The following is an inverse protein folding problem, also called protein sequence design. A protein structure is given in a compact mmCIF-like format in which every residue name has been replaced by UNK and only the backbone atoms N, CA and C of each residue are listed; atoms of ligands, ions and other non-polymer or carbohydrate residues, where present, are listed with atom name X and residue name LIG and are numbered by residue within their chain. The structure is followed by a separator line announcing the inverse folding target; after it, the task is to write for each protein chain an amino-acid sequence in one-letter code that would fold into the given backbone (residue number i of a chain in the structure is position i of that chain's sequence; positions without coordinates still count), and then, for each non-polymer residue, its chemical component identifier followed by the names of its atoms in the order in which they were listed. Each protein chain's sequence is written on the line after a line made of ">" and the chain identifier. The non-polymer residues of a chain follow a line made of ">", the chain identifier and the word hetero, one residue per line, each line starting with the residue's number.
data_IF_115624681685
#
_entry.id   IF_115624681685
#
_cell.length_a   1.000
_cell.length_b   1.000
_cell.length_c   1.000
_cell.angle_alpha   90.00
_cell.angle_beta   90.00
_cell.angle_gamma   90.00
#
_symmetry.space_group_name_H-M   'P 1'
#
loop_
_entity.id
_entity.type
_entity.pdbx_description
1 polymer ?
#
# COMPACT_ATOMS: atom_id res chain seq x y z
N UNK A 1 -2.49 14.48 14.49
CA UNK A 1 -1.76 13.98 16.02
C UNK A 1 -1.86 12.21 16.04
N UNK A 2 -3.59 11.99 16.14
CA UNK A 2 -3.35 9.91 16.03
C UNK A 2 -2.30 9.29 15.13
N UNK A 3 -2.11 9.99 14.34
CA UNK A 3 -1.38 8.91 13.21
C UNK A 3 0.87 8.50 13.82
N UNK A 4 0.72 10.28 14.14
CA UNK A 4 2.54 10.52 14.55
C UNK A 4 2.37 9.32 16.19
N UNK A 5 1.24 9.60 16.61
CA UNK A 5 1.22 9.09 18.23
C UNK A 5 1.15 7.38 18.04
N UNK A 6 0.23 6.49 17.33
CA UNK A 6 0.81 5.90 16.71
C UNK A 6 2.00 4.69 16.26
N UNK A 7 2.28 5.75 15.46
CA UNK A 7 3.75 5.33 14.75
C UNK A 7 4.90 5.59 15.50
N UNK A 8 4.63 5.92 16.78
CA UNK A 8 6.31 6.04 17.91
C UNK A 8 5.78 4.88 18.85
N UNK A 9 4.67 5.23 19.13
CA UNK A 9 4.08 3.66 19.80
C UNK A 9 4.21 2.37 19.30
N UNK A 10 3.68 2.17 18.04
CA UNK A 10 4.42 1.14 17.55
C UNK A 10 6.00 0.59 17.02
N UNK A 11 6.26 1.64 17.19
CA UNK A 11 7.81 1.88 16.75
C UNK A 11 8.44 1.42 18.39
N UNK A 12 8.28 2.13 19.39
CA UNK A 12 8.34 1.81 20.79
C UNK A 12 8.03 -0.05 21.46
N UNK A 13 7.00 -0.29 20.62
CA UNK A 13 6.72 -1.82 21.14
C UNK A 13 7.30 -2.67 20.69
N UNK A 14 7.54 -2.51 19.39
CA UNK A 14 8.29 -3.46 18.67
C UNK A 14 9.77 -3.63 19.19
N UNK A 15 10.48 -2.28 19.35
CA UNK A 15 11.80 -2.27 19.60
C UNK A 15 12.37 -2.48 21.30
N UNK A 16 11.20 -2.57 21.86
CA UNK A 16 11.23 -2.75 23.67
C UNK A 16 10.92 -4.15 23.49
N UNK A 17 9.58 -5.29 22.94
CA UNK A 17 9.62 -6.30 23.02
C UNK A 17 10.74 -7.07 22.31
N UNK A 18 11.50 -6.52 20.93
CA UNK A 18 12.15 -7.62 20.09
C UNK A 18 13.93 -7.15 20.80
N UNK A 19 13.90 -5.98 21.12
CA UNK A 19 15.31 -6.08 22.04
C UNK A 19 15.25 -7.18 23.49
N UNK A 20 14.02 -6.96 23.95
CA UNK A 20 14.17 -8.37 25.11
C UNK A 20 14.42 -9.10 24.83
N UNK A 21 14.16 -9.61 23.94
CA UNK A 21 13.90 -11.61 22.98
C UNK A 21 15.16 -11.52 22.77
N UNK A 22 15.80 -10.44 22.10
CA UNK A 22 17.45 -10.74 21.30
C UNK A 22 18.46 -11.02 22.80
N UNK A 23 17.98 -10.53 23.71
CA UNK A 23 19.18 -10.37 24.96
C UNK A 23 18.40 -11.62 26.08
N UNK A 24 17.11 -11.60 26.20
CA UNK A 24 16.61 -12.55 27.18
C UNK A 24 16.02 -14.10 25.84
N UNK A 25 17.02 -14.77 25.70
CA UNK A 25 17.00 -16.21 24.96
C UNK A 25 16.07 -16.71 25.80
N UNK A 26 14.74 -16.84 26.02
CA UNK A 26 14.04 -18.02 27.20
C UNK A 26 14.42 -19.03 26.32
N UNK A 27 14.84 -20.27 27.28
CA UNK A 27 15.33 -21.36 26.95
C UNK A 27 14.49 -22.36 26.15
N UNK A 28 13.10 -22.25 26.09
CA UNK A 28 11.84 -23.04 25.83
C UNK A 28 11.01 -22.17 24.85
N UNK A 29 11.54 -23.01 23.66
CA UNK A 29 10.65 -22.62 22.15
C UNK A 29 10.86 -24.19 21.30
N UNK A 30 9.95 -25.46 21.66
CA UNK A 30 10.13 -26.22 20.62
C UNK A 30 9.11 -25.97 19.45
N UNK A 31 8.35 -25.18 19.21
CA UNK A 31 7.37 -25.43 18.26
C UNK A 31 7.51 -24.85 17.38
N UNK A 32 8.51 -23.84 17.01
CA UNK A 32 8.62 -22.71 16.02
C UNK A 32 9.47 -23.30 15.03
N UNK A 33 8.65 -23.09 12.95
CA UNK A 33 9.18 -23.79 12.61
C UNK A 33 10.51 -22.78 11.79
N UNK A 34 10.56 -21.90 11.84
CA UNK A 34 11.63 -20.92 12.45
C UNK A 34 12.94 -21.40 12.58
N UNK A 35 12.77 -22.73 14.12
CA UNK A 35 13.91 -23.34 14.61
C UNK A 35 14.39 -24.28 13.71
N UNK A 36 13.62 -24.99 12.88
CA UNK A 36 13.96 -26.24 12.12
C UNK A 36 15.15 -25.74 11.00
N UNK A 37 14.20 -24.24 10.28
CA UNK A 37 15.23 -23.33 9.14
C UNK A 37 16.70 -23.39 9.92
N UNK A 38 16.14 -22.83 11.21
CA UNK A 38 17.39 -22.78 11.61
C UNK A 38 19.24 -23.83 11.91
N UNK A 39 18.40 -24.90 12.04
CA UNK A 39 19.07 -26.34 12.70
C UNK A 39 19.24 -26.88 11.13
N UNK A 40 18.70 -26.53 10.41
CA UNK A 40 19.39 -26.96 9.17
C UNK A 40 20.50 -26.10 8.60
N UNK A 41 20.13 -24.30 8.52
CA UNK A 41 21.19 -23.71 8.33
C UNK A 41 22.19 -23.80 8.87
N UNK A 42 22.48 -24.21 10.43
CA UNK A 42 23.38 -24.11 11.65
C UNK A 42 24.20 -26.18 11.12
N UNK A 43 23.37 -27.28 10.89
CA UNK A 43 23.98 -28.20 10.17
C UNK A 43 24.89 -27.97 9.21
N UNK A 44 24.38 -27.25 7.85
CA UNK A 44 24.85 -26.78 6.53
C UNK A 44 26.29 -25.89 6.91
N UNK A 45 26.24 -25.27 7.88
CA UNK A 45 27.39 -24.44 8.33
C UNK A 45 28.13 -24.84 9.40
N UNK A 46 28.04 -25.89 10.16
CA UNK A 46 29.19 -26.96 10.82
C UNK A 46 29.53 -28.05 9.37
N UNK A 47 28.64 -28.14 8.78
CA UNK A 47 29.48 -29.25 7.64
C UNK A 47 30.05 -28.22 6.89
N UNK A 48 30.31 -26.88 6.22
CA UNK A 48 31.17 -26.26 5.98
C UNK A 48 32.35 -24.97 6.45
N UNK A 49 32.62 -25.18 7.68
CA UNK A 49 33.08 -24.25 8.45
C UNK A 49 33.87 -25.16 9.71
N UNK A 50 32.89 -26.46 10.07
CA UNK A 50 33.76 -27.29 10.85
C UNK A 50 33.74 -26.53 12.34
N UNK A 51 33.47 -25.36 12.65
CA UNK A 51 32.77 -24.80 14.22
C UNK A 51 31.45 -24.91 14.72
N UNK A 52 31.39 -25.04 15.59
CA UNK A 52 30.05 -24.88 16.08
C UNK A 52 29.05 -23.97 16.31
N UNK A 53 27.91 -24.04 16.64
CA UNK A 53 26.47 -23.50 15.84
C UNK A 53 26.59 -22.11 16.40
N UNK A 54 26.21 -21.14 15.45
CA UNK A 54 26.27 -19.53 15.23
C UNK A 54 25.19 -19.40 16.68
N UNK A 55 24.58 -19.96 18.09
CA UNK A 55 23.69 -19.98 19.19
C UNK A 55 23.03 -18.89 18.75
N UNK A 56 22.16 -18.51 17.35
CA UNK A 56 21.31 -17.93 16.98
C UNK A 56 19.84 -18.92 17.18
N UNK A 57 19.00 -18.56 17.59
CA UNK A 57 17.54 -18.96 18.20
C UNK A 57 16.62 -18.71 16.69
N UNK A 58 15.91 -19.38 16.44
CA UNK A 58 14.58 -19.09 16.00
C UNK A 58 13.88 -17.66 15.95
N UNK A 59 13.68 -17.43 17.45
CA UNK A 59 12.84 -16.10 17.82
C UNK A 59 13.52 -14.78 17.22
N UNK A 60 14.71 -15.24 18.09
CA UNK A 60 16.17 -13.87 17.26
C UNK A 60 16.22 -13.61 16.07
N UNK A 61 16.07 -14.46 15.05
CA UNK A 61 16.29 -14.57 13.80
C UNK A 61 15.10 -13.61 13.60
N UNK A 62 13.70 -13.98 14.12
CA UNK A 62 12.81 -13.46 13.41
C UNK A 62 12.68 -12.03 14.11
N UNK A 63 12.84 -11.60 15.47
CA UNK A 63 13.09 -10.38 15.54
C UNK A 63 14.52 -9.63 15.17
N UNK A 64 15.21 -9.75 14.76
CA UNK A 64 16.62 -9.53 14.57
C UNK A 64 16.29 -8.88 13.12
N UNK A 65 15.14 -9.96 11.74
CA UNK A 65 14.57 -9.67 10.68
C UNK A 65 13.59 -8.57 10.96
N UNK A 66 12.36 -8.73 11.97
CA UNK A 66 11.77 -7.15 12.22
C UNK A 66 12.52 -6.28 12.42
N UNK A 67 13.09 -6.00 13.13
CA UNK A 67 13.71 -4.82 13.65
C UNK A 67 14.66 -4.00 12.48
N UNK A 68 16.00 -5.10 12.14
CA UNK A 68 16.23 -4.55 10.85
C UNK A 68 15.24 -4.18 9.22
N UNK A 69 14.02 -4.65 9.00
CA UNK A 69 13.27 -4.20 8.59
C UNK A 69 12.60 -2.79 8.81
N UNK A 70 12.21 -3.14 10.18
CA UNK A 70 11.72 -1.55 10.88
C UNK A 70 12.83 -0.43 10.36
N UNK A 71 14.20 -0.31 10.94
CA UNK A 71 15.10 0.33 10.72
C UNK A 71 15.38 1.00 8.84
N UNK A 72 15.20 -0.36 8.01
CA UNK A 72 14.90 -0.12 6.56
C UNK A 72 14.16 0.69 6.05
N UNK A 73 13.11 0.86 6.93
CA UNK A 73 11.66 1.86 6.54
C UNK A 73 11.86 3.42 7.47
N UNK A 74 11.99 3.32 8.31
CA UNK A 74 13.21 4.56 8.88
C UNK A 74 13.79 5.01 8.39
N UNK A 75 14.98 4.15 7.95
CA UNK A 75 15.96 5.45 7.03
C UNK A 75 15.29 5.59 6.01
N UNK A 76 14.75 4.91 5.08
CA UNK A 76 13.66 5.62 3.71
C UNK A 76 12.32 6.28 4.25
N UNK A 77 11.87 6.49 5.21
CA UNK A 77 11.24 7.76 5.46
C UNK A 77 11.71 8.65 5.89
N UNK A 78 13.17 8.82 6.69
CA UNK A 78 13.97 9.82 6.84
C UNK A 78 14.49 10.28 5.49
N UNK A 79 14.79 9.92 4.79
CA UNK A 79 15.52 10.01 3.34
C UNK A 79 14.70 10.71 2.56
N UNK A 80 13.21 10.16 2.63
CA UNK A 80 12.62 11.33 1.68
C UNK A 80 12.19 12.57 2.53
N UNK A 81 11.81 12.65 3.46
CA UNK A 81 11.85 13.91 4.24
C UNK A 81 13.09 14.88 4.26
N UNK A 82 13.85 13.63 4.36
CA UNK A 82 15.35 14.75 3.93
C UNK A 82 15.43 15.56 2.21
N UNK A 83 15.30 14.39 1.63
CA UNK A 83 15.13 15.08 0.01
C UNK A 83 14.30 15.96 -0.13
N UNK A 84 12.73 15.84 0.29
CA UNK A 84 11.73 17.09 0.43
C UNK A 84 12.44 18.39 1.25
N UNK A 85 12.79 17.83 2.22
CA UNK A 85 13.02 19.27 2.80
C UNK A 85 14.78 20.11 2.11
N UNK A 86 15.61 18.99 2.10
CA UNK A 86 16.92 19.61 2.18
C UNK A 86 17.51 19.52 0.11
N UNK A 87 16.90 18.67 -0.10
CA UNK A 87 17.77 18.48 -1.46
C UNK A 87 17.14 19.24 -2.57
N UNK A 88 15.47 18.83 -2.54
CA UNK A 88 14.39 19.14 -3.86
C UNK A 88 14.33 21.16 -3.99
N UNK A 89 14.39 21.71 -4.71
CA UNK A 89 14.05 22.69 -5.07
C UNK A 89 12.61 23.02 -4.67
N UNK A 90 11.86 24.56 -4.44
CA UNK A 90 10.49 24.38 -3.76
C UNK A 90 10.00 23.65 -5.42
N UNK A 91 10.28 24.02 -6.67
CA UNK A 91 9.38 23.88 -7.62
C UNK A 91 9.31 22.65 -8.27
N UNK A 92 10.26 21.90 -7.61
CA UNK A 92 10.82 20.73 -8.75
C UNK A 92 9.42 19.73 -8.40
N UNK A 93 9.10 19.38 -9.28
CA UNK A 93 7.99 17.70 -9.26
C UNK A 93 8.76 16.58 -8.19
N UNK A 94 9.91 16.43 -8.66
CA UNK A 94 10.47 15.22 -7.90
C UNK A 94 10.80 16.01 -6.27
N UNK A 95 10.35 16.49 -5.62
CA UNK A 95 10.21 17.63 -4.45
C UNK A 95 8.67 16.32 -4.12
N UNK A 96 7.78 16.89 -4.37
CA UNK A 96 5.86 16.56 -4.31
C UNK A 96 5.89 15.09 -3.94
N UNK A 97 6.95 14.42 -5.40
CA UNK A 97 7.21 13.06 -5.48
C UNK A 97 7.11 12.17 -3.65
N UNK A 98 8.59 12.95 -3.37
CA UNK A 98 8.73 12.38 -2.00
C UNK A 98 8.03 12.51 -0.99
N UNK A 99 7.36 14.17 -1.01
CA UNK A 99 6.50 14.32 0.08
C UNK A 99 5.62 13.13 -0.04
N UNK A 100 4.84 12.68 -0.80
CA UNK A 100 3.49 11.94 -1.08
C UNK A 100 3.91 10.69 -1.07
N UNK A 101 5.11 9.84 -1.06
CA UNK A 101 5.37 8.63 -1.32
C UNK A 101 6.10 8.39 0.64
N UNK A 102 6.69 9.95 1.39
CA UNK A 102 6.83 9.73 2.45
C UNK A 102 5.27 9.56 3.36
N UNK A 103 4.28 10.42 3.16
CA UNK A 103 3.02 10.08 3.93
C UNK A 103 1.90 9.05 3.25
N UNK A 104 2.00 9.30 1.84
CA UNK A 104 0.82 8.34 1.61
C UNK A 104 1.61 6.90 1.84
N UNK A 105 2.72 6.85 1.88
CA UNK A 105 2.98 4.66 1.30
C UNK A 105 3.64 4.76 2.52
N UNK A 106 5.31 5.56 2.76
CA UNK A 106 6.36 5.19 4.13
C UNK A 106 5.18 5.37 5.40
N UNK A 107 4.43 5.89 5.48
CA UNK A 107 4.42 6.59 7.00
C UNK A 107 3.14 5.41 7.07
N UNK A 108 1.99 5.29 6.54
CA UNK A 108 0.75 4.21 6.95
C UNK A 108 1.64 2.68 6.89
N UNK A 109 2.59 3.01 6.14
CA UNK A 109 3.25 1.67 6.25
C UNK A 109 4.21 1.19 7.91
N UNK A 110 4.80 2.29 8.66
CA UNK A 110 5.27 2.31 9.67
C UNK A 110 4.50 2.46 10.63
N UNK A 111 3.45 3.10 10.45
CA UNK A 111 2.52 2.97 11.99
C UNK A 111 1.62 1.67 12.04
N UNK A 112 1.51 0.68 10.94
CA UNK A 112 1.24 -0.73 10.95
C UNK A 112 2.31 -1.90 10.80
N UNK A 113 3.39 -1.36 10.69
CA UNK A 113 4.95 -2.41 10.38
C UNK A 113 4.73 -3.63 11.32
N UNK A 114 4.58 -5.17 10.67
CA UNK A 114 4.89 -5.77 11.96
C UNK A 114 5.66 -7.16 11.00
N UNK A 115 6.16 -8.37 11.40
CA UNK A 115 6.87 -9.46 10.76
C UNK A 115 5.44 -9.93 10.50
N UNK A 116 4.51 -9.90 11.42
CA UNK A 116 3.42 -10.86 10.96
C UNK A 116 2.72 -10.24 9.76
N UNK A 117 3.14 -8.91 9.33
CA UNK A 117 2.43 -8.67 7.64
C UNK A 117 3.05 -9.63 6.57
N UNK A 118 3.99 -10.77 6.68
CA UNK A 118 4.01 -11.26 5.58
C UNK A 118 2.87 -12.47 5.32
N UNK A 119 1.71 -12.28 6.36
CA UNK A 119 0.50 -13.01 6.05
C UNK A 119 -0.17 -12.46 4.80
N UNK A 120 -0.09 -10.64 5.02
CA UNK A 120 -0.59 -10.22 3.69
C UNK A 120 -0.87 -11.18 2.15
N UNK A 121 0.86 -11.49 2.12
CA UNK A 121 0.85 -12.00 0.78
C UNK A 121 0.76 -13.70 0.50
N UNK A 122 -0.13 -13.60 1.48
CA UNK A 122 -0.80 -15.43 1.29
C UNK A 122 -2.02 -15.11 1.14
N UNK A 123 -2.52 -13.47 1.17
CA UNK A 123 -3.74 -13.68 1.24
C UNK A 123 -4.62 -13.90 -0.31
N UNK A 124 -6.04 -14.62 -0.04
CA UNK A 124 -6.14 -15.53 -1.81
C UNK A 124 -6.40 -14.27 -2.42
N UNK A 125 -6.48 -13.11 -2.13
CA UNK A 125 -6.98 -11.60 -3.09
C UNK A 125 -5.50 -11.05 -3.90
N UNK A 126 -4.00 -11.47 -2.84
CA UNK A 126 -2.88 -10.72 -3.27
C UNK A 126 -2.36 -11.83 -4.31
N UNK A 127 -2.01 -13.42 -3.97
CA UNK A 127 -1.98 -14.45 -4.65
C UNK A 127 -2.78 -14.64 -5.99
N UNK A 128 -3.85 -14.26 -6.06
CA UNK A 128 -4.30 -14.44 -6.92
C UNK A 128 -4.42 -12.88 -7.85
N UNK A 129 -3.77 -11.87 -7.75
CA UNK A 129 -3.38 -10.83 -8.34
C UNK A 129 -2.10 -10.89 -9.01
N UNK A 130 -1.31 -11.40 -7.80
CA UNK A 130 0.21 -11.72 -8.41
C UNK A 130 0.41 -12.65 -9.17
N UNK A 131 -0.84 -13.65 -9.17
CA UNK A 131 -0.78 -15.00 -10.56
C UNK A 131 -1.45 -14.17 -11.28
N UNK A 132 -2.62 -13.38 -11.81
CA UNK A 132 -2.80 -13.12 -13.05
C UNK A 132 -1.36 -11.91 -13.25
N UNK A 133 -1.09 -11.04 -13.00
CA UNK A 133 0.33 -10.10 -13.53
C UNK A 133 0.91 -11.26 -14.03
N UNK A 134 1.77 -12.21 -13.36
CA UNK A 134 2.29 -12.84 -13.59
C UNK A 134 2.29 -13.75 -14.58
N UNK A 135 1.32 -14.55 -14.60
CA UNK A 135 0.56 -15.13 -16.23
C UNK A 135 0.84 -14.06 -17.53
N UNK A 136 0.26 -12.73 -17.40
CA UNK A 136 0.26 -11.93 -18.59
C UNK A 136 2.03 -11.74 -19.03
N UNK A 137 2.75 -11.84 -17.61
CA UNK A 137 4.21 -11.33 -18.06
C UNK A 137 4.94 -12.25 -18.38
N UNK A 138 4.32 -13.44 -18.25
CA UNK A 138 5.10 -14.81 -19.11
C UNK A 138 4.16 -15.24 -20.26
N UNK A 139 3.17 -14.65 -20.89
CA UNK A 139 2.70 -14.86 -22.13
C UNK A 139 4.12 -14.83 -23.44
N UNK A 140 4.26 -15.51 -24.23
CA UNK A 140 5.57 -16.01 -24.93
C UNK A 140 6.67 -16.54 -24.69
N UNK A 141 6.91 -16.67 -23.54
CA UNK A 141 7.69 -17.07 -22.77
C UNK A 141 7.98 -19.29 -22.91
N UNK A 142 8.94 -19.23 -23.04
CA UNK A 142 9.31 -20.72 -22.77
C UNK A 142 8.41 -22.01 -21.75
N UNK A 143 8.30 -23.03 -21.46
CA UNK A 143 7.35 -23.74 -20.60
C UNK A 143 8.52 -23.96 -19.83
N UNK A 144 9.49 -23.98 -19.87
CA UNK A 144 10.60 -24.60 -18.55
C UNK A 144 10.48 -23.34 -17.24
N UNK A 145 10.45 -22.03 -18.11
CA UNK A 145 10.76 -20.33 -17.28
C UNK A 145 9.61 -20.49 -16.63
N UNK A 146 8.17 -20.79 -17.42
CA UNK A 146 6.93 -20.93 -16.68
C UNK A 146 6.78 -21.66 -15.90
N UNK A 147 6.86 -23.02 -15.84
CA UNK A 147 7.27 -23.88 -14.60
C UNK A 147 8.14 -23.56 -13.60
N UNK A 148 9.36 -22.99 -13.72
CA UNK A 148 10.08 -22.08 -12.75
C UNK A 148 9.44 -21.49 -11.80
N UNK A 149 8.79 -20.57 -12.44
CA UNK A 149 8.54 -19.14 -11.73
C UNK A 149 7.04 -19.65 -10.92
N UNK A 150 6.18 -20.75 -11.46
CA UNK A 150 5.40 -21.14 -10.78
C UNK A 150 5.50 -21.92 -9.58
N UNK A 151 6.74 -22.59 -9.39
CA UNK A 151 7.13 -23.58 -8.67
C UNK A 151 7.29 -22.51 -7.51
N UNK A 152 8.44 -21.37 -8.03
CA UNK A 152 9.17 -19.98 -6.57
C UNK A 152 8.02 -19.59 -6.31
N UNK A 153 6.64 -19.02 -7.29
CA UNK A 153 5.67 -18.75 -6.71
C UNK A 153 5.43 -19.06 -5.59
N UNK A 154 5.06 -20.03 -5.50
CA UNK A 154 4.43 -21.58 -4.34
C UNK A 154 5.17 -21.60 -3.26
N UNK A 155 6.36 -22.15 -3.64
CA UNK A 155 7.70 -22.16 -2.55
C UNK A 155 7.92 -20.89 -1.81
N UNK A 156 8.25 -19.90 -2.63
CA UNK A 156 8.22 -18.59 -1.76
C UNK A 156 6.88 -18.33 -0.86
N UNK A 157 5.72 -18.34 -1.21
CA UNK A 157 4.79 -18.34 -0.34
C UNK A 157 4.32 -19.31 1.02
N UNK A 158 5.04 -20.45 0.17
CA UNK A 158 5.10 -21.44 1.45
C UNK A 158 5.68 -20.56 2.73
N UNK A 159 7.02 -20.44 2.05
CA UNK A 159 8.05 -19.86 2.83
C UNK A 159 7.82 -19.13 4.25
N UNK A 160 7.06 -17.78 3.30
CA UNK A 160 6.19 -16.47 3.67
C UNK A 160 5.02 -16.74 4.94
N UNK A 161 4.30 -18.03 4.47
CA UNK A 161 3.24 -18.30 5.36
C UNK A 161 4.17 -18.71 6.65
N UNK A 162 5.13 -19.97 6.71
CA UNK A 162 5.54 -20.39 7.92
C UNK A 162 5.90 -19.29 8.38
N UNK A 163 7.27 -18.22 8.13
CA UNK A 163 7.49 -17.06 8.94
C UNK A 163 6.61 -16.30 9.23
N UNK A 164 5.65 -16.03 8.55
CA UNK A 164 4.19 -15.15 8.90
C UNK A 164 3.53 -15.75 10.17
N UNK A 165 3.25 -16.93 9.88
CA UNK A 165 2.68 -17.94 11.07
C UNK A 165 3.73 -17.53 12.49
N UNK A 166 5.00 -18.09 12.60
CA UNK A 166 5.90 -18.05 13.48
C UNK A 166 5.79 -16.41 14.05
N UNK A 167 6.42 -15.60 13.46
CA UNK A 167 5.89 -14.57 13.78
C UNK A 167 4.46 -13.96 14.78
N UNK A 168 3.31 -14.27 13.95
CA UNK A 168 1.99 -14.11 14.56
C UNK A 168 1.53 -15.07 16.18
N UNK A 169 2.51 -16.30 16.09
CA UNK A 169 2.37 -17.27 17.30
C UNK A 169 3.18 -16.67 18.38
N UNK A 170 4.45 -15.96 17.86
CA UNK A 170 5.91 -15.73 18.99
C UNK A 170 4.61 -14.35 19.36
N UNK A 171 4.09 -13.11 19.08
CA UNK A 171 3.69 -12.17 19.11
C UNK A 171 2.33 -12.76 20.24
N UNK A 172 1.27 -13.38 19.63
CA UNK A 172 0.86 -13.74 20.99
C UNK A 172 0.76 -14.15 21.99
N UNK A 173 2.29 -14.95 22.16
CA UNK A 173 2.75 -15.61 23.13
C UNK A 173 3.48 -13.96 24.16
N UNK A 174 4.32 -13.49 23.77
CA UNK A 174 4.32 -11.98 24.13
C UNK A 174 3.42 -11.28 24.95
N UNK A 175 2.38 -11.07 24.39
CA UNK A 175 1.15 -10.82 24.76
C UNK A 175 0.30 -11.73 25.61
N UNK A 176 0.54 -12.61 25.95
CA UNK A 176 -0.36 -13.44 26.91
C UNK A 176 -0.62 -12.71 28.03
N UNK A 177 0.10 -12.38 28.66
CA UNK A 177 0.47 -12.01 30.40
C UNK A 177 -0.30 -10.59 30.30
N UNK A 178 -0.78 -9.98 29.22
CA UNK A 178 -1.32 -8.96 29.23
C UNK A 178 -3.00 -9.19 29.33
N UNK A 179 -3.43 -10.08 29.38
CA UNK A 179 -4.71 -11.03 29.00
C UNK A 179 -5.26 -11.53 30.21
N UNK A 180 -3.79 -11.64 31.15
CA UNK A 180 -3.93 -12.42 32.07
C UNK A 180 -4.10 -11.24 33.40
N UNK A 181 -4.90 -11.58 34.37
CA UNK A 181 -4.97 -10.33 35.79
C UNK A 181 -6.13 -9.18 35.84
N UNK A 182 -5.38 -8.19 36.38
CA UNK A 182 -6.62 -7.06 36.63
C UNK A 182 -5.81 -6.16 35.52
N UNK A 183 -7.27 -5.36 34.59
CA UNK A 183 -7.04 -4.66 33.22
C UNK A 183 -6.85 -3.02 33.88
N UNK A 184 -5.18 -2.73 33.70
CA UNK A 184 -4.60 -1.03 33.89
C UNK A 184 -5.17 -0.60 32.68
N UNK A 185 -5.01 0.92 32.63
CA UNK A 185 -5.43 1.47 31.20
C UNK A 185 -4.03 1.14 30.47
N UNK A 186 -2.86 1.24 31.10
CA UNK A 186 -1.58 0.45 30.16
C UNK A 186 -1.55 -0.50 29.45
N UNK A 187 -1.89 -1.93 30.15
CA UNK A 187 -2.17 -2.76 29.22
C UNK A 187 -3.59 -2.64 28.25
N UNK A 188 -4.33 -2.13 28.97
CA UNK A 188 -5.37 -1.94 27.76
C UNK A 188 -5.21 -0.78 26.35
N UNK A 189 -3.95 -0.08 26.46
CA UNK A 189 -3.30 0.43 25.61
C UNK A 189 -2.35 -0.53 24.45
N UNK A 190 -1.54 -1.09 25.51
CA UNK A 190 -1.00 -2.21 24.53
C UNK A 190 -1.49 -3.29 23.58
N UNK A 191 -2.62 -3.91 23.90
CA UNK A 191 -3.67 -4.66 23.71
C UNK A 191 -3.93 -4.05 22.36
N UNK A 192 -4.67 -2.82 22.45
CA UNK A 192 -5.07 -1.84 21.16
C UNK A 192 -3.51 -1.76 20.21
N UNK A 193 -2.75 -1.75 20.52
CA UNK A 193 -1.28 -1.58 19.26
C UNK A 193 -1.59 -2.68 18.89
N UNK A 194 -1.34 -3.62 19.52
CA UNK A 194 -1.30 -5.37 18.93
C UNK A 194 -2.11 -5.56 18.24
N UNK A 195 -3.72 -5.08 18.58
CA UNK A 195 -4.92 -5.34 17.82
C UNK A 195 -4.59 -4.91 16.53
N UNK A 196 -4.38 -3.32 16.49
CA UNK A 196 -3.89 -2.72 15.48
C UNK A 196 -2.67 -3.15 14.43
N UNK A 197 -1.56 -3.70 14.95
CA UNK A 197 -0.51 -4.67 14.45
C UNK A 197 -1.58 -5.79 13.82
N UNK A 198 -2.57 -6.48 14.31
CA UNK A 198 -3.35 -7.94 13.62
C UNK A 198 -3.95 -7.42 12.50
N UNK A 199 -5.09 -5.53 13.03
CA UNK A 199 -5.66 -5.23 11.54
C UNK A 199 -4.72 -4.31 10.76
N UNK A 200 -3.09 -4.79 10.74
CA UNK A 200 -2.57 -4.42 9.69
C UNK A 200 -2.06 -5.57 8.90
N UNK A 201 -2.27 -6.83 9.32
CA UNK A 201 -1.72 -7.82 8.38
C UNK A 201 -2.83 -7.31 7.37
N UNK A 202 -4.12 -7.34 7.24
CA UNK A 202 -4.97 -7.33 6.21
C UNK A 202 -4.70 -5.81 5.59
N UNK A 203 -3.94 -5.46 4.72
CA UNK A 203 -4.39 -3.89 4.17
C UNK A 203 -5.26 -3.06 3.26
N UNK A 204 -6.42 -3.54 4.07
CA UNK A 204 -7.62 -2.93 3.42
C UNK A 204 -7.54 -1.44 2.65
N UNK A 205 -6.88 -0.95 3.24
CA UNK A 205 -6.57 0.94 3.45
C UNK A 205 -6.07 0.84 1.84
N UNK A 206 -5.06 0.21 1.88
CA UNK A 206 -3.47 0.54 0.85
C UNK A 206 -4.30 -0.46 -0.87
N UNK A 207 -5.48 -1.52 -0.57
CA UNK A 207 -5.82 -2.67 -1.33
C UNK A 207 -6.79 -1.37 -1.77
N UNK A 208 -8.16 -1.39 -1.60
CA UNK A 208 -8.74 -0.27 -1.63
C UNK A 208 -8.50 0.90 -2.72
N UNK A 209 -7.57 2.01 -2.15
CA UNK A 209 -7.06 2.74 -2.61
C UNK A 209 -6.12 2.68 -4.46
N UNK A 210 -5.41 1.07 -4.22
CA UNK A 210 -4.95 0.56 -5.68
C UNK A 210 -5.93 0.35 -6.36
N UNK A 211 -6.94 -0.23 -5.93
CA UNK A 211 -8.22 -1.03 -6.90
C UNK A 211 -8.53 0.47 -7.26
N UNK A 212 -8.81 1.53 -6.65
CA UNK A 212 -9.39 3.20 -6.62
C UNK A 212 -8.54 3.16 -8.18
N UNK A 213 -6.90 3.42 -7.90
CA UNK A 213 -6.49 3.90 -8.84
C UNK A 213 -6.12 2.80 -10.29
N UNK A 214 -6.51 1.58 -10.30
CA UNK A 214 -6.64 0.82 -11.56
C UNK A 214 -7.89 0.89 -11.74
N UNK A 215 -8.78 1.83 -11.39
CA UNK A 215 -10.44 2.23 -11.69
C UNK A 215 -10.16 3.09 -12.74
N UNK A 216 -9.29 4.20 -11.90
CA UNK A 216 -9.16 5.66 -12.69
C UNK A 216 -8.53 5.74 -13.90
N UNK A 217 -6.90 5.05 -13.48
CA UNK A 217 -5.92 5.34 -14.39
C UNK A 217 -5.46 4.35 -15.44
N UNK A 218 -6.08 2.35 -14.88
CA UNK A 218 -5.84 1.49 -15.64
C UNK A 218 -6.49 1.29 -16.69
N UNK A 219 -7.61 1.88 -17.13
CA UNK A 219 -8.29 1.52 -18.50
C UNK A 219 -9.28 0.86 -18.52
N UNK A 220 -9.72 0.02 -19.49
CA UNK A 220 -10.28 -1.24 -19.89
C UNK A 220 -9.59 -2.79 -19.64
N UNK A 221 -8.10 -2.64 -19.62
CA UNK A 221 -7.90 -3.59 -19.09
C UNK A 221 -7.38 -4.10 -17.95
N UNK A 222 -7.81 -3.26 -17.25
CA UNK A 222 -7.27 -3.32 -15.51
C UNK A 222 -6.37 -3.63 -14.36
N UNK A 223 -5.40 -3.70 -15.99
CA UNK A 223 -3.79 -3.58 -15.66
C UNK A 223 -3.13 -1.89 -15.82
N UNK A 224 -2.15 -1.63 -14.78
CA UNK A 224 -1.72 -0.17 -14.93
C UNK A 224 -0.22 -0.66 -15.72
N UNK A 225 -0.17 -0.17 -16.94
CA UNK A 225 0.94 -0.26 -17.57
C UNK A 225 2.10 1.00 -16.39
N UNK A 226 3.35 0.71 -16.94
CA UNK A 226 4.33 1.92 -16.27
C UNK A 226 3.98 2.74 -16.94
N UNK A 227 3.65 3.17 -17.84
CA UNK A 227 3.38 5.16 -18.69
C UNK A 227 2.21 5.12 -17.29
N UNK A 228 1.48 4.75 -16.73
CA UNK A 228 -0.26 4.87 -16.11
C UNK A 228 0.09 5.05 -14.87
N UNK A 229 1.54 4.26 -14.29
CA UNK A 229 1.72 4.11 -13.22
C UNK A 229 2.54 5.56 -13.10
N UNK A 230 3.40 6.16 -14.03
CA UNK A 230 4.11 7.73 -14.04
C UNK A 230 3.02 8.80 -13.59
N UNK A 231 1.82 8.69 -14.70
CA UNK A 231 0.59 9.23 -14.54
C UNK A 231 -0.01 9.09 -13.19
N UNK A 232 -0.05 8.22 -12.33
CA UNK A 232 -0.33 8.47 -10.98
C UNK A 232 0.37 9.10 -10.21
N UNK A 233 1.53 8.54 -10.29
CA UNK A 233 2.64 9.63 -9.53
C UNK A 233 2.78 10.75 -9.85
N UNK A 234 2.51 11.21 -10.71
CA UNK A 234 2.64 12.74 -11.26
C UNK A 234 0.77 13.78 -10.68
N UNK A 235 0.07 12.97 -10.82
CA UNK A 235 -1.56 13.39 -10.27
C UNK A 235 -0.97 13.51 -8.84
N UNK A 236 -0.33 12.81 -8.18
CA UNK A 236 -0.48 12.31 -6.80
C UNK A 236 0.48 13.84 -6.68
N UNK A 237 1.83 13.63 -7.07
CA UNK A 237 2.57 15.07 -6.74
C UNK A 237 2.20 16.32 -7.14
N UNK A 238 1.51 16.13 -7.61
CA UNK A 238 0.76 17.82 -8.46
C UNK A 238 -0.39 17.82 -7.17
N UNK A 239 -1.32 17.29 -7.00
CA UNK A 239 -2.56 17.04 -5.33
C UNK A 239 -1.26 17.17 -4.41
N UNK A 240 -0.64 16.74 -4.43
CA UNK A 240 0.27 17.41 -3.01
C UNK A 240 0.53 18.77 -3.11
N UNK A 241 1.33 19.21 -4.15
CA UNK A 241 1.79 20.21 -4.76
C UNK A 241 0.72 21.00 -4.24
N UNK A 242 -0.34 21.32 -4.54
CA UNK A 242 -1.58 22.21 -4.62
C UNK A 242 -2.22 22.09 -3.02
N UNK A 243 -2.33 20.91 -2.27
CA UNK A 243 -2.56 21.45 -0.63
C UNK A 243 -2.12 22.42 0.01
N UNK A 244 0.15 22.07 -0.33
CA UNK A 244 0.93 22.63 0.39
C UNK A 244 0.65 24.12 -0.09
N UNK A 245 0.42 24.19 -1.39
CA UNK A 245 0.31 25.82 -1.99
C UNK A 245 -1.20 26.69 -1.34
N UNK A 246 -1.82 26.24 -1.36
CA UNK A 246 -3.20 26.58 -0.73
C UNK A 246 -3.44 26.87 0.46
N UNK A 247 -3.05 25.51 1.29
CA UNK A 247 -3.43 25.44 2.81
C UNK A 247 -1.96 26.06 3.84
N UNK A 248 -0.70 26.32 3.16
CA UNK A 248 0.29 26.23 4.29
C UNK A 248 0.20 25.01 4.85
N UNK A 249 1.78 25.06 5.64
CA UNK A 249 2.65 23.65 5.98
C UNK A 249 1.58 22.58 7.03
N UNK A 250 1.36 23.63 8.09
CA UNK A 250 0.46 22.44 9.12
C UNK A 250 -0.77 22.03 8.92
N UNK A 251 -1.54 23.08 8.22
CA UNK A 251 -2.74 22.58 7.59
C UNK A 251 -2.68 21.44 6.03
N UNK A 252 -1.46 21.84 5.75
CA UNK A 252 -1.43 20.77 4.23
C UNK A 252 -0.81 19.33 4.87
N UNK A 253 -0.39 19.25 5.98
CA UNK A 253 0.50 17.73 6.57
C UNK A 253 -1.02 17.28 7.18
N UNK A 254 -1.99 18.50 8.20
CA UNK A 254 -3.11 17.47 8.59
C UNK A 254 -4.31 17.40 7.48
N UNK A 255 -4.63 17.50 6.34
CA UNK A 255 -5.14 17.38 5.53
C UNK A 255 -4.44 15.99 4.49
N UNK A 256 -3.19 15.88 4.31
CA UNK A 256 -2.39 14.70 3.69
C UNK A 256 -2.33 13.39 4.38
N UNK A 257 -2.13 13.60 6.09
CA UNK A 257 -2.71 12.89 7.06
C UNK A 257 -4.10 12.05 7.14
N UNK A 258 -5.11 12.66 6.81
CA UNK A 258 -6.61 13.00 6.61
C UNK A 258 -6.82 12.51 5.75
N UNK A 259 -6.63 12.40 4.23
CA UNK A 259 -6.96 12.21 2.97
C UNK A 259 -7.12 10.70 2.75
N UNK A 260 -8.38 9.95 2.80
CA UNK A 260 -8.72 8.78 2.46
C UNK A 260 -9.65 8.72 0.91
N UNK A 261 -9.73 7.49 1.07
CA UNK A 261 -10.11 7.00 -0.44
C UNK A 261 -11.68 7.78 -1.10
N UNK A 262 -12.72 8.55 -0.14
CA UNK A 262 -14.06 9.03 -0.02
C UNK A 262 -13.18 10.50 -0.30
N UNK A 263 -12.23 10.76 -0.06
CA UNK A 263 -11.65 12.40 -0.40
C UNK A 263 -10.97 12.61 -1.95
N UNK A 264 -10.51 11.35 -2.28
CA UNK A 264 -10.08 10.72 -3.68
C UNK A 264 -11.19 10.91 -4.76
N UNK A 265 -12.40 9.87 -4.07
CA UNK A 265 -13.44 9.97 -5.13
C UNK A 265 -14.28 10.98 -5.27
N UNK A 266 -14.17 12.05 -4.23
CA UNK A 266 -14.65 13.43 -4.54
C UNK A 266 -13.97 14.44 -5.40
N UNK A 267 -12.78 13.94 -5.55
CA UNK A 267 -12.13 14.96 -6.33
C UNK A 267 -12.30 14.55 -7.74
N UNK A 268 -12.68 13.35 -8.02
CA UNK A 268 -12.62 12.63 -9.44
C UNK A 268 -13.96 12.71 -9.71
N UNK A 269 -15.48 12.68 -8.92
CA UNK A 269 -16.11 12.65 -9.57
C UNK A 269 -16.94 14.36 -8.95
N UNK A 270 -16.58 15.38 -10.28
CA UNK A 270 -16.76 16.76 -9.81
C UNK A 270 -18.40 16.75 -10.89
N UNK A 271 -19.52 16.19 -10.26
CA UNK A 271 -20.87 16.11 -10.94
C UNK A 271 -21.59 17.53 -11.04
N UNK A 272 -21.04 18.68 -9.64
CA UNK A 272 -21.58 19.78 -10.10
C UNK A 272 -20.90 20.56 -11.18
N UNK A 273 -19.74 20.64 -11.31
CA UNK A 273 -18.90 21.11 -12.50
C UNK A 273 -19.85 20.65 -13.95
N UNK A 274 -20.09 19.81 -13.96
CA UNK A 274 -21.17 18.86 -15.33
C UNK A 274 -22.49 19.32 -15.58
N UNK A 275 -23.58 19.04 -14.01
CA UNK A 275 -24.54 19.50 -14.17
C UNK A 275 -24.81 21.17 -14.42
N UNK A 276 -23.97 21.71 -14.13
CA UNK A 276 -23.74 23.23 -14.88
C UNK A 276 -23.65 23.48 -16.49
N UNK A 277 -22.72 22.82 -16.63
CA UNK A 277 -22.58 23.25 -18.24
C UNK A 277 -23.54 22.15 -19.15
N UNK A 278 -24.38 21.01 -18.59
CA UNK A 278 -25.36 20.57 -19.26
C UNK A 278 -26.75 21.65 -19.07
N UNK A 279 -26.55 21.68 -17.84
CA UNK A 279 -27.80 22.75 -18.08
C UNK A 279 -27.84 24.00 -19.09
N UNK A 280 -26.69 24.98 -19.45
CA UNK A 280 -26.24 25.53 -19.63
C UNK A 280 -26.42 25.25 -21.87
N UNK A 281 -25.86 23.52 -21.78
CA UNK A 281 -25.72 23.39 -23.06
C UNK A 281 -27.83 23.02 -23.95
N UNK A 282 -28.34 22.52 -22.62
CA UNK A 282 -29.81 22.37 -22.69
C UNK A 282 -30.71 23.91 -22.99
N UNK A 283 -30.22 24.79 -22.73
CA UNK A 283 -30.93 25.91 -22.63
C UNK A 283 -30.15 26.51 -23.90
N UNK A 284 -29.52 26.61 -24.58
CA UNK A 284 -28.66 26.73 -25.98
C UNK A 284 -29.57 25.99 -26.99
N UNK A 285 -29.52 24.33 -26.50
CA UNK A 285 -30.28 23.55 -27.42
C UNK A 285 -31.95 23.97 -27.58
N UNK A 286 -32.62 24.06 -26.41
CA UNK A 286 -33.66 24.87 -26.37
C UNK A 286 -34.06 25.81 -27.09
N UNK A 287 -33.19 27.08 -26.74
CA UNK A 287 -33.15 28.11 -27.54
C UNK A 287 -33.03 27.87 -29.16
N UNK A 288 -32.38 26.85 -30.14
CA UNK A 288 -32.07 27.00 -31.00
C UNK A 288 -33.50 26.57 -31.59
N UNK A 289 -33.98 25.22 -31.01
CA UNK A 289 -35.21 24.74 -31.48
C UNK A 289 -36.38 25.71 -31.41
N UNK A 290 -36.52 26.78 -30.65
CA UNK A 290 -37.57 27.70 -30.56
C UNK A 290 -37.30 28.86 -31.74
N UNK A 291 -36.09 29.12 -32.23
CA UNK A 291 -36.16 29.78 -33.29
C UNK A 291 -36.20 28.74 -34.69
N UNK A 292 -35.99 27.88 -35.00
CA UNK A 292 -35.99 26.83 -35.81
C UNK A 292 -37.52 26.60 -36.44
N UNK A 293 -38.36 26.69 -35.12
CA UNK A 293 -40.23 26.35 -35.09
C UNK A 293 -40.27 27.89 -35.89
N UNK A 294 -39.89 28.58 -35.67
CA UNK A 294 -40.71 30.22 -36.05
C UNK A 294 -40.11 30.67 -37.65
N UNK A 295 -39.33 29.66 -38.16
CA UNK A 295 -39.03 29.93 -39.62
C UNK A 295 -39.28 28.91 -40.90
N UNK A 296 -40.26 27.95 -40.35
CA UNK A 296 -40.61 26.54 -40.91
C UNK A 296 -42.31 26.86 -41.56
N UNK A 297 -42.54 28.00 -41.75
CA UNK A 297 -44.00 28.50 -42.05
C UNK A 297 -43.56 29.84 -43.53
N UNK A 298 -43.27 28.96 -44.55
CA UNK A 298 -43.53 29.15 -45.89
C UNK A 298 -42.52 28.70 -46.48
N UNK A 299 -42.76 27.34 -47.51
CA UNK A 299 -41.91 27.10 -48.96
C UNK A 299 -42.34 25.95 -49.11
N UNK A 300 -43.22 25.56 -50.17
CA UNK A 300 -43.77 24.53 -50.68
C UNK A 300 -42.53 24.31 -51.86
N UNK A 301 -41.88 23.16 -52.34
CA UNK A 301 -41.56 22.53 -53.93
C UNK A 301 -40.28 22.24 -54.24
N UNK A 302 -40.21 20.93 -53.92
CA UNK A 302 -39.20 20.28 -55.10
C UNK A 302 -37.53 20.46 -54.70
N UNK A 303 -36.76 19.17 -54.15
CA UNK A 303 -36.38 18.28 -55.19
C UNK A 303 -35.12 17.76 -54.65
N UNK A 304 -35.09 16.09 -55.20
CA UNK A 304 -34.13 15.18 -54.75
C UNK A 304 -32.11 15.61 -54.56
N UNK A 305 -31.86 15.18 -53.69
CA UNK A 305 -30.30 14.41 -53.81
C UNK A 305 -29.89 14.07 -52.29
N UNK A 306 -29.34 13.05 -51.69
CA UNK A 306 -28.60 11.97 -52.28
C UNK A 306 -27.35 12.68 -51.65
N UNK A 307 -26.56 12.55 -50.76
CA UNK A 307 -25.36 11.73 -50.41
C UNK A 307 -25.15 12.20 -49.30
N UNK A 308 -24.08 10.91 -48.50
CA UNK A 308 -23.51 10.02 -47.62
C UNK A 308 -22.40 10.54 -47.20
N UNK A 309 -22.10 10.59 -46.07
CA UNK A 309 -20.16 10.28 -45.49
C UNK A 309 -19.77 11.24 -44.91
N UNK A 310 -19.60 11.90 -43.87
CA UNK A 310 -18.06 11.64 -42.74
C UNK A 310 -16.73 12.31 -43.40
N UNK A 311 -16.12 12.44 -42.63
CA UNK A 311 -15.25 11.65 -41.49
C UNK A 311 -15.85 11.65 -39.47
#
# INVERSE_FOLDING_TARGET
>A
MTVLFYLFSNTYSLVDEDLVQIFQSRESQHFLLSQEAVNIINACYHKWTGKMDMGVTGQALICCLELSALLALWCRFLWLLYYAVCVASSRSGRKWLAVQEAVWETLPELCSFSAMRALHFVTPAVIMSDATQRRAALEGEALWTKTAEWVWLVLSRIAILVFGLDALVLKCRENQPWFEGRISLYKCWLLLIFVKQILGIVQLGMFVRERLFIFVFGGEDSQMQPKEIARKDIWNSLLAMKIFDRFGLWRSIAIMLSFDDRDFQRLVLNEQATAGQSQSADAEAGGAKIAASRSSGDESSNDESFYWCRP
#
